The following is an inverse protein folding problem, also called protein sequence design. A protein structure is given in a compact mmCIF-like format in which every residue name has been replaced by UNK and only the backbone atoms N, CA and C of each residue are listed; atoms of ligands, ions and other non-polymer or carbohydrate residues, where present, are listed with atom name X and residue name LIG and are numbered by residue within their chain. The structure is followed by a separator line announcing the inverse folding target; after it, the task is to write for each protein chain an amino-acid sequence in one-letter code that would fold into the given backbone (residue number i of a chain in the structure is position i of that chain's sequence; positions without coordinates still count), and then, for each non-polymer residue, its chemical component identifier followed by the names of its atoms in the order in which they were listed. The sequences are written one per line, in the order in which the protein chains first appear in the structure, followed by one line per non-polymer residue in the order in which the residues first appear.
data_IF_526389865793
#
_entry.id   IF_526389865793
#
_cell.length_a   1.000
_cell.length_b   1.000
_cell.length_c   1.000
_cell.angle_alpha   90.00
_cell.angle_beta   90.00
_cell.angle_gamma   90.00
#
_symmetry.space_group_name_H-M   'P 1'
#
loop_
_entity.id
_entity.type
_entity.pdbx_description
1 polymer ?
#
# COMPACT_ATOMS: atom_id res chain seq x y z
N UNK A 1 16.93 -14.26 9.93
CA UNK A 1 16.25 -13.75 11.36
C UNK A 1 17.39 -12.54 12.17
N UNK A 2 18.03 -12.50 11.97
CA UNK A 2 19.06 -11.00 12.70
C UNK A 2 18.36 -9.59 11.15
N UNK A 3 18.51 -9.34 10.28
CA UNK A 3 17.60 -8.46 9.48
C UNK A 3 16.20 -7.95 9.95
N UNK A 4 15.53 -9.03 10.73
CA UNK A 4 14.55 -8.58 10.99
C UNK A 4 14.30 -8.02 12.12
N UNK A 5 15.17 -8.37 13.35
CA UNK A 5 15.29 -7.88 14.38
C UNK A 5 15.69 -6.64 14.24
N UNK A 6 17.28 -6.57 13.69
CA UNK A 6 17.10 -5.07 12.96
C UNK A 6 16.14 -4.02 12.90
N UNK A 7 15.76 -4.61 12.18
CA UNK A 7 14.53 -3.73 11.43
C UNK A 7 13.44 -3.76 12.60
N UNK A 8 12.85 -4.32 13.57
CA UNK A 8 12.36 -3.92 14.44
C UNK A 8 12.58 -3.20 15.43
N UNK A 9 13.77 -3.45 15.97
CA UNK A 9 14.55 -2.25 16.81
C UNK A 9 14.55 -0.39 15.75
N UNK A 10 14.62 -0.69 14.58
CA UNK A 10 14.76 0.57 13.94
C UNK A 10 13.32 1.29 13.93
N UNK A 11 12.43 0.26 14.04
CA UNK A 11 11.14 0.43 13.67
C UNK A 11 10.39 0.94 15.15
N UNK A 12 11.01 0.39 16.48
CA UNK A 12 10.72 1.26 17.66
C UNK A 12 10.77 2.65 17.60
N UNK A 13 12.48 2.77 17.05
CA UNK A 13 12.68 4.03 17.16
C UNK A 13 11.82 5.11 16.05
N UNK A 14 11.08 4.56 15.09
CA UNK A 14 10.65 5.10 13.92
C UNK A 14 8.88 5.97 14.83
N UNK A 15 8.59 4.71 15.77
CA UNK A 15 7.22 4.86 16.19
C UNK A 15 7.90 5.69 17.47
N UNK A 16 8.73 5.55 18.08
CA UNK A 16 8.90 6.67 19.02
C UNK A 16 8.79 8.59 18.71
N UNK A 17 9.33 8.36 17.53
CA UNK A 17 9.59 9.27 16.72
C UNK A 17 8.37 10.32 15.96
N UNK A 18 7.63 9.89 15.10
CA UNK A 18 6.56 10.29 14.65
C UNK A 18 5.22 9.35 15.08
N UNK A 19 4.15 10.14 14.74
CA UNK A 19 2.79 9.26 15.02
C UNK A 19 2.19 8.62 13.97
N UNK A 20 2.40 9.41 13.01
CA UNK A 20 1.85 7.98 11.68
C UNK A 20 3.58 7.56 10.85
N UNK A 21 3.33 6.34 11.38
CA UNK A 21 4.88 5.83 10.48
C UNK A 21 3.73 4.64 9.39
N UNK A 22 4.56 5.01 8.46
CA UNK A 22 3.94 4.24 6.97
C UNK A 22 5.33 3.18 6.79
N UNK A 23 5.37 1.89 7.30
CA UNK A 23 6.07 0.65 6.58
C UNK A 23 5.97 0.66 5.20
N UNK A 24 7.22 0.37 4.03
CA UNK A 24 7.28 -0.04 2.80
C UNK A 24 8.25 -0.91 2.75
N UNK A 25 9.39 -1.32 3.31
CA UNK A 25 9.97 -2.33 3.37
C UNK A 25 10.25 -3.04 4.91
N UNK A 26 11.43 -3.98 4.47
CA UNK A 26 12.40 -4.19 5.84
C UNK A 26 13.25 -2.95 6.50
N UNK A 27 13.62 -2.16 5.28
CA UNK A 27 14.50 -1.00 5.64
C UNK A 27 14.33 0.36 5.11
N UNK A 28 13.03 0.62 4.89
CA UNK A 28 12.26 1.79 4.58
C UNK A 28 10.68 1.74 4.64
N UNK A 29 10.81 3.51 5.63
CA UNK A 29 9.27 3.74 6.45
C UNK A 29 9.42 5.09 5.83
N UNK A 30 7.97 6.05 5.48
CA UNK A 30 7.99 7.28 5.87
C UNK A 30 7.38 7.57 6.84
N UNK A 31 7.92 8.61 7.82
CA UNK A 31 7.21 9.66 8.74
C UNK A 31 6.39 10.59 8.36
N UNK A 32 5.21 10.59 8.75
CA UNK A 32 4.50 12.19 9.35
C UNK A 32 4.85 12.89 10.47
N UNK A 33 6.11 13.91 9.94
CA UNK A 33 6.39 14.98 11.17
C UNK A 33 5.59 16.17 11.07
N UNK A 34 4.65 16.34 10.64
CA UNK A 34 4.03 17.60 10.27
C UNK A 34 4.12 18.52 11.62
N UNK A 35 3.18 17.74 12.57
CA UNK A 35 3.10 18.34 13.86
C UNK A 35 4.39 18.34 14.95
N UNK A 36 5.40 17.81 14.51
CA UNK A 36 6.57 17.16 15.29
C UNK A 36 7.71 18.48 14.79
N UNK A 37 7.69 18.96 13.75
CA UNK A 37 8.78 19.62 13.23
C UNK A 37 8.60 20.85 12.41
N UNK A 38 9.14 21.84 12.08
CA UNK A 38 9.10 23.04 11.00
C UNK A 38 10.41 23.24 9.90
N UNK A 39 9.65 23.80 8.97
CA UNK A 39 10.81 23.82 7.89
C UNK A 39 11.90 24.64 8.23
N UNK A 40 12.43 25.09 9.73
CA UNK A 40 13.60 26.07 9.36
C UNK A 40 14.03 24.82 11.00
N UNK A 41 14.08 23.78 10.95
CA UNK A 41 14.33 22.68 11.83
C UNK A 41 14.46 21.18 11.53
N UNK A 42 13.92 21.17 10.35
CA UNK A 42 13.37 19.71 9.65
C UNK A 42 15.18 19.46 9.22
N UNK A 43 15.74 19.79 9.09
CA UNK A 43 17.48 19.09 8.95
C UNK A 43 17.63 18.70 10.44
N UNK A 44 17.70 19.26 11.67
CA UNK A 44 18.29 19.14 12.85
C UNK A 44 17.12 17.58 13.21
N UNK A 45 15.91 18.03 12.60
CA UNK A 45 14.72 16.94 13.18
C UNK A 45 15.92 15.06 12.49
N UNK A 46 15.79 15.63 11.27
CA UNK A 46 15.96 14.66 9.70
C UNK A 46 17.65 13.87 10.63
N UNK A 47 18.78 14.52 10.94
CA UNK A 47 19.55 14.61 11.68
C UNK A 47 19.61 13.73 13.16
N UNK A 48 18.95 13.76 13.76
CA UNK A 48 18.41 13.35 15.10
C UNK A 48 18.07 11.83 14.88
N UNK A 49 16.72 11.97 13.79
CA UNK A 49 16.74 10.46 13.13
C UNK A 49 17.91 9.81 13.50
N UNK A 50 18.44 10.15 11.81
CA UNK A 50 19.88 9.35 12.05
C UNK A 50 20.80 8.49 13.35
N UNK A 51 20.86 9.62 13.65
CA UNK A 51 21.93 9.30 15.09
C UNK A 51 21.13 8.55 16.23
N UNK A 52 19.91 8.68 16.33
CA UNK A 52 19.32 8.06 17.12
C UNK A 52 18.92 6.33 16.69
N UNK A 53 19.02 6.35 15.26
CA UNK A 53 18.99 4.60 14.83
C UNK A 53 20.52 4.40 15.06
N UNK A 54 21.51 4.73 14.88
CA UNK A 54 23.22 4.43 15.17
C UNK A 54 23.47 4.47 16.14
N UNK A 55 22.72 5.15 17.03
CA UNK A 55 22.88 4.80 18.14
C UNK A 55 22.70 3.86 19.31
N UNK A 56 21.45 3.42 18.84
CA UNK A 56 20.47 2.71 18.99
C UNK A 56 20.59 0.88 18.97
N UNK A 57 21.17 1.44 17.15
CA UNK A 57 21.07 -0.04 16.42
C UNK A 57 22.03 -0.43 15.94
N UNK A 58 23.53 0.51 15.71
CA UNK A 58 24.65 0.48 14.81
C UNK A 58 24.50 0.47 13.52
N UNK A 59 23.85 0.84 13.05
CA UNK A 59 23.39 0.90 11.17
C UNK A 59 23.31 2.30 10.91
N UNK A 60 24.09 2.67 9.49
CA UNK A 60 23.98 4.09 8.87
C UNK A 60 22.39 3.75 8.46
N UNK A 61 21.61 5.13 8.22
CA UNK A 61 20.47 5.34 7.85
C UNK A 61 20.21 6.70 6.72
N UNK A 62 20.03 6.90 5.59
CA UNK A 62 19.42 7.49 4.79
C UNK A 62 18.68 8.36 5.11
N UNK A 63 18.44 9.81 5.09
CA UNK A 63 17.06 10.50 5.45
C UNK A 63 16.86 11.45 4.34
N UNK A 64 15.43 11.35 3.79
CA UNK A 64 14.88 12.59 2.84
C UNK A 64 13.64 13.12 3.66
N UNK A 65 13.92 14.76 3.96
CA UNK A 65 12.48 15.23 4.44
C UNK A 65 12.31 16.28 2.93
N UNK A 66 11.18 16.07 3.12
CA UNK A 66 10.25 17.35 1.55
C UNK A 66 9.05 17.02 1.66
N UNK A 67 8.25 17.88 1.04
CA UNK A 67 6.68 18.47 1.31
C UNK A 67 5.74 16.85 1.35
N UNK A 68 5.90 15.99 0.25
CA UNK A 68 4.78 14.76 0.40
C UNK A 68 5.82 14.06 0.17
N UNK A 69 5.05 12.36 -0.26
CA UNK A 69 6.12 11.23 0.01
C UNK A 69 6.79 11.05 -1.39
N UNK A 70 6.45 11.68 -2.56
CA UNK A 70 7.17 11.04 -3.85
C UNK A 70 8.67 11.93 -3.67
N UNK A 71 8.93 13.52 -3.12
CA UNK A 71 9.71 13.61 -3.06
C UNK A 71 10.92 13.71 -1.95
N UNK A 72 10.02 13.10 -0.81
CA UNK A 72 10.54 12.74 -0.06
C UNK A 72 11.30 10.93 -0.09
N UNK A 73 11.17 10.04 -0.92
CA UNK A 73 11.55 9.03 -1.39
C UNK A 73 13.00 9.51 -2.23
N UNK A 74 12.89 10.93 -3.13
CA UNK A 74 14.15 10.99 -4.32
C UNK A 74 15.11 11.83 -3.39
N UNK A 75 14.38 12.49 -2.23
CA UNK A 75 15.45 13.13 -0.96
C UNK A 75 16.51 12.11 -0.63
N UNK A 76 15.63 11.12 0.20
CA UNK A 76 16.35 9.89 0.41
C UNK A 76 17.26 9.72 -0.24
N UNK A 77 17.49 9.03 -1.68
CA UNK A 77 18.04 8.42 -2.54
C UNK A 77 18.86 9.15 -2.77
N UNK A 78 18.90 10.47 -2.70
CA UNK A 78 19.94 11.37 -3.51
C UNK A 78 21.27 11.26 -3.05
N UNK A 79 21.49 11.26 -1.59
CA UNK A 79 23.16 11.50 -1.12
C UNK A 79 23.16 10.27 -0.18
N UNK A 80 22.46 8.95 -0.97
CA UNK A 80 23.33 7.69 -0.65
C UNK A 80 24.41 7.38 -0.36
N UNK A 81 25.33 6.37 0.30
CA UNK A 81 25.05 6.45 1.71
C UNK A 81 25.08 7.32 2.69
N UNK A 82 24.39 6.84 3.94
CA UNK A 82 24.56 7.72 5.06
C UNK A 82 24.00 9.70 4.75
N UNK A 83 23.47 9.45 3.59
CA UNK A 83 22.73 10.89 3.19
C UNK A 83 22.13 11.68 4.51
N UNK A 84 21.95 13.07 4.25
CA UNK A 84 20.25 13.51 4.76
C UNK A 84 20.32 14.83 3.82
N UNK A 85 18.75 14.63 3.08
CA UNK A 85 18.89 15.88 1.97
C UNK A 85 17.51 16.31 2.37
N UNK A 86 17.05 17.28 2.30
CA UNK A 86 15.97 18.34 2.91
C UNK A 86 15.76 19.34 1.63
N UNK A 87 14.34 19.40 1.30
CA UNK A 87 13.89 19.77 0.56
C UNK A 87 13.34 20.58 0.65
N UNK A 88 12.93 22.00 0.68
CA UNK A 88 11.87 22.74 1.31
C UNK A 88 10.66 22.98 -0.19
N UNK A 89 9.21 23.13 0.53
CA UNK A 89 8.57 23.80 -0.51
C UNK A 89 8.82 24.54 -1.44
N UNK A 90 9.45 25.82 -1.18
CA UNK A 90 9.62 26.86 -2.69
C UNK A 90 11.05 26.39 -3.51
N UNK A 91 11.90 25.17 -2.77
CA UNK A 91 13.23 24.49 -3.47
C UNK A 91 12.45 23.22 -4.28
N UNK A 92 11.41 23.06 -4.48
CA UNK A 92 11.01 21.19 -4.47
C UNK A 92 11.07 21.59 -5.92
N UNK A 93 10.40 22.33 -7.09
CA UNK A 93 10.05 22.39 -8.41
C UNK A 93 11.84 22.41 -9.05
N UNK A 94 12.48 23.23 -8.49
CA UNK A 94 13.76 23.42 -8.90
C UNK A 94 14.45 22.35 -8.57
N UNK A 95 14.44 21.58 -7.37
CA UNK A 95 15.03 20.11 -7.05
C UNK A 95 14.93 19.40 -7.85
N UNK A 96 13.57 18.96 -8.65
CA UNK A 96 12.95 17.87 -9.08
C UNK A 96 13.19 18.03 -10.90
N UNK A 97 13.49 19.21 -11.04
CA UNK A 97 13.46 19.14 -12.94
C UNK A 97 14.53 19.30 -13.02
N UNK A 98 15.86 19.21 -12.96
CA UNK A 98 17.09 18.50 -13.47
C UNK A 98 17.20 16.94 -13.13
N UNK A 99 16.45 16.40 -12.72
CA UNK A 99 16.42 14.91 -12.31
C UNK A 99 16.13 14.24 -13.40
N UNK A 100 17.12 13.33 -13.78
CA UNK A 100 16.71 11.72 -14.52
C UNK A 100 14.78 11.45 -14.28
N UNK A 101 14.38 11.04 -15.13
CA UNK A 101 13.04 10.73 -15.26
C UNK A 101 12.86 9.56 -14.40
N UNK A 102 14.03 8.48 -14.30
CA UNK A 102 14.19 7.27 -14.01
C UNK A 102 14.34 7.69 -12.08
N UNK A 103 14.40 8.60 -11.94
CA UNK A 103 14.61 8.96 -10.45
C UNK A 103 13.13 8.86 -10.12
N UNK A 104 12.13 9.86 -10.78
CA UNK A 104 10.83 9.61 -10.18
C UNK A 104 10.56 8.38 -9.43
N UNK A 105 9.59 8.98 -8.23
CA UNK A 105 9.15 7.84 -7.49
C UNK A 105 7.87 7.38 -8.17
N UNK A 106 8.12 5.94 -8.81
CA UNK A 106 7.00 5.36 -9.48
C UNK A 106 7.30 5.06 -10.68
N UNK A 107 8.63 5.66 -11.72
CA UNK A 107 9.04 5.15 -13.39
C UNK A 107 10.09 3.79 -12.87
N UNK A 108 9.30 2.89 -12.93
CA UNK A 108 10.65 1.81 -13.69
C UNK A 108 11.37 1.93 -14.90
N UNK A 109 12.00 0.93 -15.38
CA UNK A 109 13.11 0.82 -16.06
C UNK A 109 12.59 0.79 -17.67
N UNK A 110 11.37 -0.03 -17.37
CA UNK A 110 10.51 0.15 -18.80
C UNK A 110 9.95 1.28 -18.84
N UNK A 111 9.43 2.05 -18.08
CA UNK A 111 8.25 3.03 -18.16
C UNK A 111 9.59 4.36 -18.48
N UNK A 112 11.24 4.42 -17.71
CA UNK A 112 12.06 5.35 -18.39
C UNK A 112 12.08 4.98 -20.20
N UNK A 113 12.55 4.24 -20.43
CA UNK A 113 12.36 3.67 -21.98
C UNK A 113 11.65 4.23 -22.70
N UNK A 114 10.43 4.30 -22.30
CA UNK A 114 8.98 4.80 -22.70
C UNK A 114 9.10 6.27 -22.81
N UNK A 115 9.38 6.87 -21.90
CA UNK A 115 9.26 8.19 -21.66
C UNK A 115 10.29 8.41 -22.25
N UNK A 116 11.81 7.87 -22.84
CA UNK A 116 12.96 8.51 -23.35
C UNK A 116 12.58 8.36 -24.99
N UNK A 117 11.79 7.32 -25.26
CA UNK A 117 11.29 7.31 -26.86
C UNK A 117 9.93 8.17 -27.30
N UNK A 118 9.56 8.90 -25.98
CA UNK A 118 8.67 10.14 -26.38
C UNK A 118 9.33 11.28 -26.42
N UNK A 119 11.28 11.53 -25.50
CA UNK A 119 11.85 12.71 -25.73
C UNK A 119 12.30 13.37 -24.35
N UNK A 120 11.59 12.41 -23.08
CA UNK A 120 11.26 13.05 -22.15
C UNK A 120 12.69 12.54 -21.75
N UNK A 121 13.68 13.32 -21.05
CA UNK A 121 14.83 13.08 -20.64
C UNK A 121 14.94 12.48 -18.66
N UNK A 122 14.00 13.80 -18.33
CA UNK A 122 14.90 14.22 -17.01
C UNK A 122 12.78 14.49 -16.24
N UNK A 123 13.01 14.78 -14.98
CA UNK A 123 11.43 15.32 -14.19
C UNK A 123 10.81 16.57 -14.80
N UNK A 124 11.86 17.30 -15.37
CA UNK A 124 11.19 18.65 -15.62
C UNK A 124 10.51 18.66 -16.89
N UNK A 125 11.14 17.81 -17.49
CA UNK A 125 10.67 17.37 -19.32
C UNK A 125 8.85 16.58 -19.01
N UNK A 126 9.30 15.70 -18.39
CA UNK A 126 7.40 15.09 -17.94
C UNK A 126 6.58 16.34 -17.02
N UNK A 127 6.95 16.91 -16.33
CA UNK A 127 6.28 18.10 -15.59
C UNK A 127 5.37 18.71 -16.87
N UNK A 128 6.59 19.05 -17.79
CA UNK A 128 6.25 20.16 -18.87
C UNK A 128 5.59 19.94 -20.45
N UNK A 129 5.36 17.85 -20.11
CA UNK A 129 4.72 17.35 -21.12
C UNK A 129 3.03 17.87 -21.07
N UNK A 130 2.39 17.57 -22.38
CA UNK A 130 0.89 17.67 -22.58
C UNK A 130 0.49 16.58 -21.93
N UNK A 131 -0.56 16.42 -20.94
CA UNK A 131 -1.17 15.32 -19.80
C UNK A 131 -1.97 14.87 -20.69
N UNK A 132 -2.37 14.93 -21.74
CA UNK A 132 -3.20 13.78 -22.32
C UNK A 132 -2.17 12.64 -23.36
N UNK A 133 -1.26 13.20 -23.77
CA UNK A 133 -0.44 12.28 -24.41
C UNK A 133 0.16 11.79 -23.68
N UNK A 134 0.40 12.05 -22.12
CA UNK A 134 0.73 11.35 -21.54
C UNK A 134 -0.34 10.20 -20.70
N UNK A 135 -1.45 10.91 -20.70
CA UNK A 135 -2.45 9.75 -20.38
C UNK A 135 -2.46 8.79 -21.38
N UNK A 136 -2.86 9.09 -22.74
CA UNK A 136 -3.17 8.20 -23.33
C UNK A 136 -1.96 6.97 -23.67
N UNK A 137 -0.65 7.67 -23.49
CA UNK A 137 0.21 6.47 -23.21
C UNK A 137 0.42 5.57 -21.86
N UNK A 138 0.09 5.88 -20.93
CA UNK A 138 0.17 5.49 -19.47
C UNK A 138 -0.67 5.17 -18.58
N UNK A 139 -2.15 5.76 -19.37
CA UNK A 139 -3.67 5.55 -18.29
C UNK A 139 -3.26 6.39 -17.14
N UNK A 140 -3.92 6.40 -16.23
CA UNK A 140 -4.04 6.96 -14.81
C UNK A 140 -2.82 6.98 -14.21
N UNK A 141 -1.63 5.75 -14.27
CA UNK A 141 -0.90 5.99 -14.16
C UNK A 141 0.45 7.10 -14.38
N UNK A 142 0.21 7.44 -15.72
CA UNK A 142 0.85 8.93 -16.58
C UNK A 142 0.21 10.08 -15.67
N UNK A 143 -0.97 9.81 -15.69
CA UNK A 143 -1.52 11.31 -14.88
C UNK A 143 -1.06 11.63 -13.53
N UNK A 144 -0.50 10.69 -12.78
CA UNK A 144 -0.09 10.28 -11.54
C UNK A 144 1.43 10.96 -11.86
N UNK A 145 2.19 10.31 -12.36
CA UNK A 145 3.55 10.54 -12.84
C UNK A 145 3.51 11.89 -13.27
N UNK A 146 2.97 12.68 -13.93
CA UNK A 146 2.89 13.94 -14.09
C UNK A 146 2.64 14.87 -13.21
N UNK A 147 1.85 14.37 -12.24
CA UNK A 147 1.73 15.56 -11.39
C UNK A 147 2.69 14.92 -9.76
N UNK A 148 3.28 13.88 -10.08
CA UNK A 148 4.48 14.06 -9.03
C UNK A 148 5.91 14.77 -9.78
N UNK A 149 5.77 14.27 -11.12
CA UNK A 149 6.54 15.60 -11.91
C UNK A 149 6.35 16.92 -11.39
N UNK A 150 5.57 17.66 -11.21
CA UNK A 150 5.25 18.71 -10.32
C UNK A 150 5.60 18.87 -8.91
N UNK A 151 5.77 17.82 -8.65
CA UNK A 151 5.59 18.18 -6.83
C UNK A 151 4.57 17.78 -6.71
N UNK A 152 3.22 17.27 -6.93
CA UNK A 152 2.10 17.43 -6.41
C UNK A 152 2.18 15.80 -6.41
N UNK A 153 1.78 15.48 -4.94
CA UNK A 153 1.66 13.94 -4.36
C UNK A 153 0.42 14.11 -3.29
N UNK A 154 -0.62 13.97 -3.49
CA UNK A 154 -1.59 13.89 -2.50
C UNK A 154 -2.00 13.00 -1.48
N UNK A 155 -0.52 11.82 -1.24
CA UNK A 155 -0.83 11.21 -0.70
C UNK A 155 -0.60 11.17 0.55
N UNK A 156 -1.38 10.67 1.72
CA UNK A 156 -0.90 10.46 2.70
C UNK A 156 -0.05 9.67 3.16
N UNK A 157 0.67 9.98 4.33
CA UNK A 157 1.11 9.06 4.92
C UNK A 157 0.68 8.36 5.90
N UNK A 158 0.10 7.08 5.71
CA UNK A 158 -1.12 6.03 6.10
C UNK A 158 -0.26 4.78 7.04
N UNK A 159 -0.54 4.90 8.40
CA UNK A 159 -0.01 3.18 9.08
C UNK A 159 -0.48 2.23 7.85
N UNK A 160 0.49 1.14 7.95
CA UNK A 160 0.29 0.08 7.01
C UNK A 160 -0.84 -0.50 7.62
N UNK A 161 -2.17 -0.98 7.20
CA UNK A 161 -3.15 -1.30 7.30
C UNK A 161 -3.02 -3.14 7.22
N UNK A 162 -3.68 -3.63 7.49
CA UNK A 162 -3.86 -5.73 7.85
C UNK A 162 -3.68 -5.46 6.29
N UNK A 163 -2.71 -6.66 5.74
CA UNK A 163 -2.76 -7.10 4.59
C UNK A 163 -3.95 -7.21 3.70
N UNK A 164 -3.85 -6.93 2.59
CA UNK A 164 -4.71 -7.35 1.56
C UNK A 164 -4.64 -8.93 0.93
N UNK A 165 -3.93 -9.45 1.21
CA UNK A 165 -3.25 -10.49 1.02
C UNK A 165 -2.19 -11.32 1.02
N UNK A 166 -2.03 -13.09 1.53
CA UNK A 166 -0.69 -13.22 1.61
C UNK A 166 -0.49 -14.76 0.41
N UNK A 167 0.80 -14.58 -0.13
CA UNK A 167 0.64 -15.78 -1.13
C UNK A 167 2.50 -15.80 -0.92
N UNK A 168 2.97 -16.86 -1.63
CA UNK A 168 3.91 -17.38 -2.09
C UNK A 168 4.29 -18.35 -3.28
N UNK A 169 5.46 -17.57 -3.82
CA UNK A 169 5.79 -18.50 -5.31
C UNK A 169 7.09 -19.11 -5.34
N UNK A 170 7.45 -20.25 -5.90
CA UNK A 170 8.47 -20.57 -6.42
C UNK A 170 9.14 -21.08 -7.68
N UNK A 171 10.18 -20.56 -7.63
CA UNK A 171 10.68 -20.95 -9.32
C UNK A 171 10.86 -21.97 -9.42
N UNK A 172 10.96 -22.96 -10.47
CA UNK A 172 11.46 -23.94 -10.95
C UNK A 172 13.75 -23.69 -11.66
N UNK A 173 14.32 -24.41 -11.28
CA UNK A 173 15.69 -23.87 -12.27
C UNK A 173 15.44 -24.25 -13.49
N UNK A 174 15.19 -25.20 -14.24
CA UNK A 174 14.44 -25.56 -15.59
C UNK A 174 12.81 -25.60 -15.44
N UNK A 175 12.36 -25.37 -16.35
CA UNK A 175 10.84 -25.61 -16.40
C UNK A 175 10.58 -26.93 -16.99
N UNK A 176 9.48 -27.30 -15.56
CA UNK A 176 9.14 -28.43 -15.89
C UNK A 176 7.92 -29.06 -16.56
N UNK A 177 7.45 -30.62 -17.05
CA UNK A 177 6.24 -30.42 -17.61
C UNK A 177 5.68 -32.14 -16.98
N UNK A 178 6.30 -32.03 -16.11
CA UNK A 178 5.87 -33.12 -14.79
C UNK A 178 4.66 -32.51 -13.93
N UNK A 179 3.69 -32.81 -13.97
CA UNK A 179 1.88 -32.74 -13.10
C UNK A 179 2.21 -33.09 -12.15
N UNK A 180 3.22 -34.06 -11.53
CA UNK A 180 3.19 -34.72 -9.97
C UNK A 180 4.36 -33.72 -9.15
N UNK A 181 5.24 -33.24 -9.94
CA UNK A 181 6.02 -32.68 -9.10
C UNK A 181 5.39 -31.35 -8.97
N UNK A 182 4.87 -30.85 -10.10
CA UNK A 182 3.95 -29.49 -10.02
C UNK A 182 3.03 -29.26 -8.93
N UNK A 183 2.76 -30.38 -8.72
CA UNK A 183 1.56 -30.55 -7.74
C UNK A 183 1.71 -30.49 -6.42
N UNK A 184 3.29 -31.32 -5.91
CA UNK A 184 3.86 -30.95 -5.24
C UNK A 184 4.23 -30.07 -4.50
N UNK A 185 5.09 -29.05 -5.65
CA UNK A 185 5.17 -27.91 -5.29
C UNK A 185 4.31 -26.86 -5.04
N UNK A 186 3.04 -27.18 -5.17
CA UNK A 186 1.90 -26.56 -4.86
C UNK A 186 1.04 -26.57 -3.76
N UNK A 187 1.37 -27.82 -3.35
CA UNK A 187 0.51 -28.15 -1.89
C UNK A 187 1.81 -27.86 -1.41
N UNK A 188 2.81 -27.81 -1.10
CA UNK A 188 3.90 -27.36 -0.15
C UNK A 188 3.84 -25.65 -0.14
N UNK A 189 3.17 -25.01 -1.19
CA UNK A 189 3.18 -23.31 -1.32
C UNK A 189 1.71 -23.27 -0.11
N UNK A 190 0.97 -24.08 -0.66
CA UNK A 190 -0.53 -23.82 0.40
C UNK A 190 -0.79 -24.25 1.72
N UNK A 191 0.47 -24.89 1.94
CA UNK A 191 0.46 -25.26 3.46
C UNK A 191 1.02 -23.88 4.12
N UNK A 192 2.17 -23.15 3.44
CA UNK A 192 3.33 -22.08 3.46
C UNK A 192 2.35 -21.26 3.64
N UNK A 193 1.25 -20.98 2.98
CA UNK A 193 0.26 -19.65 2.50
C UNK A 193 -0.64 -19.65 3.69
N UNK A 194 -1.32 -20.75 3.89
CA UNK A 194 -2.13 -21.49 4.98
C UNK A 194 -1.93 -20.69 6.57
N UNK A 195 -0.56 -21.71 6.83
CA UNK A 195 0.24 -21.31 8.02
C UNK A 195 0.63 -20.07 8.00
N UNK A 196 0.83 -18.84 7.17
CA UNK A 196 1.28 -17.92 7.37
C UNK A 196 -0.16 -17.14 7.64
N UNK A 197 -1.31 -17.53 7.25
CA UNK A 197 -2.40 -16.71 7.41
C UNK A 197 -2.90 -16.91 8.71
N UNK A 198 -3.12 -18.03 9.27
CA UNK A 198 -3.26 -18.80 10.68
C UNK A 198 -2.12 -18.09 11.65
N UNK A 199 -0.64 -17.61 11.54
CA UNK A 199 -0.23 -16.87 11.86
C UNK A 199 -0.41 -15.76 12.42
N UNK A 200 -0.98 -14.84 11.24
CA UNK A 200 -1.51 -13.84 11.28
C UNK A 200 -2.59 -13.32 11.99
N UNK A 201 -3.06 -14.70 12.64
CA UNK A 201 -5.02 -14.29 12.68
C UNK A 201 -6.47 -13.90 11.74
N UNK A 202 -5.47 -14.22 10.52
CA UNK A 202 -6.43 -14.27 9.25
C UNK A 202 -7.01 -15.16 8.46
N UNK A 203 -8.21 -15.15 8.83
CA UNK A 203 -9.67 -15.76 7.68
C UNK A 203 -9.30 -15.45 5.98
N UNK A 204 -9.39 -16.28 5.41
CA UNK A 204 -9.38 -16.14 4.08
C UNK A 204 -10.71 -16.30 3.04
N UNK A 205 -11.16 -15.68 2.14
CA UNK A 205 -12.55 -15.82 1.59
C UNK A 205 -11.93 -16.06 -0.26
N UNK A 206 -10.68 -15.89 -0.38
CA UNK A 206 -10.40 -16.07 -2.02
C UNK A 206 -8.97 -16.93 -1.88
N UNK A 207 -8.94 -17.96 -2.76
CA UNK A 207 -7.80 -19.23 -2.96
C UNK A 207 -7.61 -19.29 -4.16
N UNK A 208 -6.47 -18.87 -4.79
CA UNK A 208 -5.67 -18.27 -6.07
C UNK A 208 -4.23 -19.32 -6.31
N UNK A 209 -4.34 -19.23 -7.54
CA UNK A 209 -2.90 -19.82 -8.21
C UNK A 209 -2.29 -18.89 -9.21
N UNK A 210 -0.83 -19.06 -9.23
CA UNK A 210 -0.31 -18.42 -10.20
C UNK A 210 0.47 -19.52 -10.73
N UNK A 211 0.74 -19.15 -12.13
CA UNK A 211 1.10 -20.48 -13.16
C UNK A 211 1.92 -19.69 -14.05
N UNK A 212 2.96 -19.27 -14.36
CA UNK A 212 4.33 -19.08 -15.36
C UNK A 212 5.06 -20.44 -16.07
N UNK A 213 4.21 -20.33 -17.37
CA UNK A 213 5.18 -20.62 -18.48
C UNK A 213 6.01 -20.49 -19.23
N UNK A 214 6.79 -20.84 -19.41
CA UNK A 214 8.11 -20.16 -20.48
C UNK A 214 7.56 -19.33 -21.66
N UNK A 215 8.16 -18.11 -22.30
CA UNK A 215 9.32 -17.73 -21.80
C UNK A 215 8.75 -17.08 -19.97
N UNK A 216 7.57 -16.57 -20.13
CA UNK A 216 7.57 -15.27 -18.79
C UNK A 216 5.93 -15.39 -19.12
N UNK A 217 4.69 -15.98 -19.74
CA UNK A 217 3.62 -16.09 -19.67
C UNK A 217 2.44 -16.12 -18.69
N UNK A 218 2.02 -15.69 -18.18
CA UNK A 218 1.25 -15.32 -16.85
C UNK A 218 -0.04 -15.77 -16.37
N UNK A 219 -0.38 -16.59 -16.02
CA UNK A 219 -1.98 -17.18 -15.65
C UNK A 219 -2.09 -17.25 -14.64
N UNK A 220 -3.13 -16.70 -13.95
CA UNK A 220 -3.62 -17.12 -12.71
C UNK A 220 -5.38 -17.05 -12.76
N UNK A 221 -5.58 -18.41 -11.34
CA UNK A 221 -6.92 -18.77 -11.34
C UNK A 221 -7.28 -18.62 -9.74
N UNK A 222 -8.61 -18.08 -9.87
CA UNK A 222 -8.86 -18.31 -8.15
C UNK A 222 -10.16 -18.74 -7.98
N UNK A 223 -10.68 -18.93 -6.73
CA UNK A 223 -11.55 -19.34 -6.08
C UNK A 223 -12.14 -18.74 -5.05
N UNK A 224 -13.81 -17.71 -5.30
CA UNK A 224 -14.21 -17.32 -3.70
C UNK A 224 -14.87 -18.29 -3.13
N UNK A 225 -15.10 -18.50 -1.86
CA UNK A 225 -15.77 -18.98 -1.12
C UNK A 225 -17.14 -18.26 -0.65
N UNK A 226 -18.14 -18.69 -0.13
CA UNK A 226 -19.17 -18.07 0.48
C UNK A 226 -18.43 -17.30 1.90
N UNK A 227 -17.62 -18.43 2.67
CA UNK A 227 -17.13 -16.76 4.13
C UNK A 227 -15.86 -17.28 3.98
N UNK A 228 -15.86 -16.34 5.17
CA UNK A 228 -13.92 -16.59 5.60
C UNK A 228 -13.73 -17.91 6.22
N UNK A 229 -12.47 -18.27 6.06
CA UNK A 229 -12.11 -19.61 6.33
C UNK A 229 -10.59 -19.77 7.40
N UNK A 230 -10.23 -20.36 7.68
CA UNK A 230 -8.69 -21.00 8.27
C UNK A 230 -8.91 -22.73 7.93
N UNK A 231 -8.97 -22.96 6.46
CA UNK A 231 -8.60 -24.40 6.56
C UNK A 231 -7.65 -24.62 5.33
N UNK A 232 -6.48 -24.88 5.98
CA UNK A 232 -5.14 -25.38 5.32
C UNK A 232 -5.22 -26.72 4.41
N UNK A 233 -6.33 -27.29 4.64
CA UNK A 233 -6.63 -28.56 3.73
C UNK A 233 -7.46 -27.95 2.39
N UNK A 234 -8.26 -27.16 3.05
CA UNK A 234 -9.49 -26.50 1.94
C UNK A 234 -8.46 -25.64 0.56
N UNK A 235 -7.27 -24.91 1.02
CA UNK A 235 -6.43 -24.42 0.49
C UNK A 235 -5.91 -25.39 -0.62
N UNK A 236 -5.56 -26.50 0.26
CA UNK A 236 -4.19 -27.46 -0.71
C UNK A 236 -5.43 -27.86 -2.26
N UNK A 237 -6.83 -28.27 -1.55
CA UNK A 237 -7.50 -28.55 -2.84
C UNK A 237 -8.04 -27.73 -3.30
N UNK A 238 -8.41 -26.96 -2.99
CA UNK A 238 -8.45 -25.73 -4.38
C UNK A 238 -7.26 -25.28 -4.96
N UNK A 239 -6.28 -25.27 -4.74
CA UNK A 239 -4.90 -24.88 -5.22
C UNK A 239 -4.85 -26.09 -6.23
N UNK A 240 -4.43 -27.46 -5.88
CA UNK A 240 -4.72 -28.53 -6.93
C UNK A 240 -6.00 -28.13 -8.22
N UNK A 241 -7.35 -28.57 -7.53
CA UNK A 241 -8.51 -28.29 -8.55
C UNK A 241 -8.44 -26.98 -9.53
N UNK A 242 -8.01 -26.03 -8.91
CA UNK A 242 -7.62 -24.69 -10.34
C UNK A 242 -6.21 -25.56 -11.17
N UNK A 243 -5.30 -26.03 -10.57
CA UNK A 243 -4.00 -26.19 -11.25
C UNK A 243 -4.45 -27.30 -12.48
N UNK A 244 -5.64 -28.29 -12.04
CA UNK A 244 -6.09 -28.93 -12.97
C UNK A 244 -5.77 -28.47 -15.01
N UNK A 245 -6.70 -26.80 -14.86
CA UNK A 245 -5.89 -26.69 -16.19
C UNK A 245 -4.84 -26.69 -17.03
N UNK A 246 -3.74 -26.42 -16.23
CA UNK A 246 -1.99 -26.31 -16.44
C UNK A 246 -1.70 -27.38 -16.41
N UNK A 247 -2.18 -28.71 -16.37
CA UNK A 247 -1.35 -30.06 -15.93
C UNK A 247 -0.53 -30.46 -16.93
N UNK A 248 -1.23 -30.13 -18.63
CA UNK A 248 -0.13 -31.07 -19.52
C UNK A 248 1.26 -29.26 -20.56
N UNK A 249 1.03 -28.43 -19.24
CA UNK A 249 1.84 -27.21 -19.72
C UNK A 249 3.59 -27.30 -19.14
N UNK A 250 3.60 -26.52 -19.68
CA UNK A 250 5.46 -26.72 -18.78
C UNK A 250 5.61 -25.71 -18.40
N UNK A 251 5.86 -25.67 -16.82
CA UNK A 251 5.91 -24.81 -15.58
C UNK A 251 7.19 -24.32 -15.56
N UNK A 252 7.55 -23.04 -15.26
CA UNK A 252 8.47 -22.34 -14.70
C UNK A 252 8.05 -21.95 -13.44
N UNK A 253 6.97 -21.62 -12.68
CA UNK A 253 7.03 -21.11 -11.85
C UNK A 253 5.40 -20.94 -11.08
N UNK A 254 5.41 -21.55 -9.94
CA UNK A 254 4.55 -22.07 -9.55
C UNK A 254 3.97 -20.90 -8.04
N UNK A 255 2.80 -20.11 -7.73
CA UNK A 255 2.08 -19.39 -6.86
C UNK A 255 1.05 -19.46 -6.40
N UNK A 256 0.90 -19.65 -5.00
CA UNK A 256 -0.44 -19.58 -4.26
C UNK A 256 -0.81 -18.37 -3.21
N UNK A 257 -1.74 -17.89 -3.50
CA UNK A 257 -2.40 -16.84 -2.67
C UNK A 257 -3.38 -16.97 -2.03
N UNK A 258 -4.05 -16.64 -0.93
CA UNK A 258 -5.46 -16.32 -0.36
C UNK A 258 -5.43 -14.67 -0.29
N UNK A 259 -6.65 -14.40 -0.10
CA UNK A 259 -6.98 -13.03 -0.33
C UNK A 259 -8.34 -12.25 0.34
N UNK A 260 -8.98 -10.93 0.54
CA UNK A 260 -10.33 -10.99 1.01
C UNK A 260 -10.09 -11.65 2.41
N UNK A 261 -8.96 -11.08 3.14
CA UNK A 261 -8.53 -11.49 4.61
C UNK A 261 -9.66 -10.82 5.55
N UNK A 262 -10.05 -11.65 6.20
CA UNK A 262 -10.86 -10.92 7.74
C UNK A 262 -9.66 -11.31 8.84
N UNK A 263 -9.35 -10.53 9.87
CA UNK A 263 -9.09 -10.67 11.01
C UNK A 263 -9.41 -10.57 12.32
N UNK A 264 -9.93 -11.30 13.14
CA UNK A 264 -10.40 -11.03 14.19
C UNK A 264 -10.42 -10.10 14.90
N UNK A 265 -11.17 -9.01 15.15
CA UNK A 265 -10.25 -7.77 16.27
C UNK A 265 -10.79 -8.58 17.33
N UNK A 266 -9.26 -8.70 17.69
CA UNK A 266 -8.87 -8.86 19.17
C UNK A 266 -8.95 -7.44 19.92
N UNK A 267 -9.58 -6.07 19.11
CA UNK A 267 -9.96 -5.07 19.95
C UNK A 267 -10.91 -5.31 20.73
N UNK A 268 -10.60 -5.39 22.19
CA UNK A 268 -11.93 -5.16 23.24
C UNK A 268 -12.40 -4.20 22.88
N UNK A 269 -12.92 -3.12 21.89
CA UNK A 269 -13.74 -2.33 21.90
C UNK A 269 -14.26 -2.07 23.50
N UNK A 270 -13.25 -1.34 24.31
CA UNK A 270 -13.55 -0.95 25.73
C UNK A 270 -15.49 -0.59 25.57
N UNK A 271 -16.52 -1.75 25.99
CA UNK A 271 -17.61 -1.36 26.79
C UNK A 271 -17.56 -0.87 27.72
N UNK A 272 -16.96 0.73 27.74
CA UNK A 272 -17.23 1.33 29.20
C UNK A 272 -17.51 2.66 28.49
N UNK A 273 -19.07 2.73 28.11
CA UNK A 273 -19.73 3.99 28.31
C UNK A 273 -21.34 4.14 27.60
N UNK A 274 -22.49 4.37 28.55
CA UNK A 274 -23.88 4.51 28.28
C UNK A 274 -24.35 3.27 29.25
N UNK A 275 -24.27 3.37 30.45
CA UNK A 275 -24.97 2.78 31.48
C UNK A 275 -25.73 4.27 31.64
N UNK A 276 -26.92 4.16 31.75
CA UNK A 276 -27.84 4.76 32.63
C UNK A 276 -27.29 6.42 33.28
N UNK A 277 -27.66 7.32 32.73
CA UNK A 277 -28.56 8.92 33.98
C UNK A 277 -30.10 9.05 33.66
N UNK A 278 -30.85 8.72 34.57
CA UNK A 278 -31.82 8.30 34.51
C UNK A 278 -32.58 9.92 35.46
N UNK A 279 -32.45 11.23 34.94
CA UNK A 279 -33.24 12.06 35.41
C UNK A 279 -33.35 13.40 34.49
N UNK A 280 -34.38 13.42 33.72
CA UNK A 280 -35.09 14.57 33.31
C UNK A 280 -36.38 14.36 33.14
N UNK A 281 -37.52 14.31 34.13
CA UNK A 281 -39.02 15.10 33.65
C UNK A 281 -38.55 16.30 34.52
N UNK A 282 -39.21 16.87 34.33
CA UNK A 282 -40.34 18.96 34.85
C UNK A 282 -39.93 19.70 34.52
N UNK A 283 -40.00 20.28 33.61
CA UNK A 283 -41.02 21.64 33.36
C UNK A 283 -42.10 21.57 32.28
N UNK A 284 -43.41 21.95 32.87
CA UNK A 284 -44.32 22.28 31.65
C UNK A 284 -44.62 23.55 31.66
N UNK A 285 -45.40 23.75 30.83
CA UNK A 285 -45.19 25.19 30.53
C UNK A 285 -46.63 25.52 29.00
N UNK A 286 -47.75 25.22 29.43
CA UNK A 286 -49.08 25.40 28.90
C UNK A 286 -49.38 26.75 27.82
N UNK A 287 -49.77 26.87 26.85
CA UNK A 287 -51.02 27.56 26.29
C UNK A 287 -51.36 27.23 24.54
N UNK A 288 -52.60 26.48 24.83
CA UNK A 288 -53.80 26.50 23.93
C UNK A 288 -54.08 28.06 23.40
N UNK A 289 -55.19 27.72 22.45
CA UNK A 289 -55.78 26.88 21.37
C UNK A 289 -55.75 27.76 20.01
N UNK A 290 -56.25 26.67 18.63
CA UNK A 290 -57.35 26.88 17.96
C UNK A 290 -57.77 27.43 16.66
N UNK A 291 -57.94 26.96 15.29
CA UNK A 291 -59.31 27.37 14.58
C UNK A 291 -58.92 27.49 13.19
N UNK A 292 -58.98 26.81 12.24
CA UNK A 292 -59.31 27.08 10.79
C UNK A 292 -58.73 27.19 9.98
N UNK A 293 -58.46 26.77 8.97
CA UNK A 293 -58.74 26.04 7.82
C UNK A 293 -58.62 26.32 6.20
N UNK A 294 -58.95 25.06 5.54
CA UNK A 294 -58.99 25.47 4.30
C UNK A 294 -58.69 25.73 3.43
N UNK A 295 -58.20 24.83 2.09
CA UNK A 295 -57.65 24.30 0.56
C UNK A 295 -56.72 24.56 0.31
N UNK A 296 -56.22 24.67 -0.67
CA UNK A 296 -56.48 23.42 -1.79
C UNK A 296 -55.82 23.15 -3.26
N UNK A 297 -54.50 22.53 -3.78
CA UNK A 297 -54.44 22.01 -4.71
C UNK A 297 -53.32 22.78 -5.35
N UNK A 298 -52.30 22.59 -6.55
CA UNK A 298 -52.56 21.66 -7.54
C UNK A 298 -50.62 21.15 -7.60
N UNK A 299 -50.28 19.99 -7.32
CA UNK A 299 -49.72 19.22 -8.80
C UNK A 299 -48.95 20.14 -10.42
N UNK A 300 -47.98 19.81 -10.52
CA UNK A 300 -47.74 19.75 -12.01
C UNK A 300 -46.27 18.90 -12.19
N UNK A 301 -45.95 17.73 -12.03
CA UNK A 301 -45.71 17.00 -13.42
C UNK A 301 -44.91 17.24 -14.74
N UNK A 302 -43.64 17.18 -15.13
CA UNK A 302 -42.80 16.10 -14.98
C UNK A 302 -41.78 16.07 -15.90
N UNK A 303 -40.10 15.20 -15.63
CA UNK A 303 -39.94 14.50 -16.38
C UNK A 303 -39.05 15.63 -17.30
N UNK A 304 -37.48 15.55 -17.71
CA UNK A 304 -36.77 14.90 -18.59
C UNK A 304 -35.55 14.60 -17.93
#
# INVERSE_FOLDING_TARGET
EYYKSIAADVKEILYELAETVREVSIDEAYLDVTDRTAWEVAEGFGRHVKQRIERKVGVPASVGVAPNMSAAKIASDHDKPDGLTVIKPPDLQDFLDPLPIKDLHGVGPKSASTFHDLGIETIGDLANADLETITDQFGERGRDLHFRARGIDERQVESRGRAKSLSRESSFGEPISDPERARDQLAALARAVAARATNKGALYRTIGIKVIEPPFEMHTRERSLSGPVDDPELVRETAQKLFEEFEDRRVRKLGVRVSNLSFADNEQAGLEDWADDPDAEAHSGETESEVRGQSRIESFDSSE
#
